data_IF_922012376441
#
_entry.id   IF_922012376441
#
_cell.length_a   1.000
_cell.length_b   1.000
_cell.length_c   1.000
_cell.angle_alpha   90.00
_cell.angle_beta   90.00
_cell.angle_gamma   90.00
#
_symmetry.space_group_name_H-M   'P 1'
#
loop_
_entity.id
_entity.type
_entity.pdbx_description
1 polymer ?
#
# COMPACT_ATOMS: atom_id res chain seq x y z
N UNK A 1 -0.38 -5.11 -22.34
CA UNK A 1 0.05 -3.72 -21.25
C UNK A 1 -0.69 -4.09 -20.10
N UNK A 2 -2.13 -4.14 -19.79
CA UNK A 2 -2.89 -4.32 -18.74
C UNK A 2 -2.62 -5.67 -18.04
N UNK A 3 -2.74 -6.92 -18.43
CA UNK A 3 -2.54 -8.28 -17.41
C UNK A 3 -1.27 -7.78 -16.61
N UNK A 4 -0.14 -7.71 -17.84
CA UNK A 4 1.16 -7.18 -16.79
C UNK A 4 1.15 -6.32 -15.52
N UNK A 5 0.67 -5.04 -16.06
CA UNK A 5 0.23 -4.34 -14.61
C UNK A 5 -0.04 -4.60 -13.96
N UNK A 6 -1.63 -5.60 -13.53
CA UNK A 6 -2.24 -6.32 -12.41
C UNK A 6 -0.93 -7.35 -12.31
N UNK A 7 -0.31 -8.40 -12.80
CA UNK A 7 0.51 -9.25 -12.08
C UNK A 7 1.73 -9.03 -11.54
N UNK A 8 2.04 -7.91 -11.84
CA UNK A 8 3.16 -6.80 -11.43
C UNK A 8 3.03 -6.25 -10.09
N UNK A 9 1.43 -5.36 -9.73
CA UNK A 9 1.06 -5.44 -8.75
C UNK A 9 0.99 -6.55 -7.55
N UNK A 10 0.42 -7.63 -8.28
CA UNK A 10 0.20 -8.71 -7.41
C UNK A 10 1.05 -9.37 -6.68
N UNK A 11 2.70 -9.21 -7.79
CA UNK A 11 4.03 -9.33 -7.18
C UNK A 11 4.50 -8.48 -5.77
N UNK A 12 4.16 -7.34 -5.95
CA UNK A 12 4.66 -6.67 -4.94
C UNK A 12 3.57 -6.90 -3.54
N UNK A 13 2.30 -7.07 -3.99
CA UNK A 13 1.73 -7.49 -3.05
C UNK A 13 2.05 -8.53 -1.94
N UNK A 14 2.24 -9.53 -3.03
CA UNK A 14 3.57 -10.77 -2.14
C UNK A 14 4.48 -10.24 -1.36
N UNK A 15 5.23 -9.78 -2.15
CA UNK A 15 6.74 -9.17 -0.74
C UNK A 15 6.27 -8.36 0.24
N UNK A 16 5.22 -7.32 0.15
CA UNK A 16 4.54 -7.02 1.63
C UNK A 16 3.88 -7.78 2.13
N UNK A 17 3.60 -9.08 1.96
CA UNK A 17 2.41 -9.88 2.74
C UNK A 17 3.48 -10.54 3.49
N UNK A 18 4.50 -11.54 2.72
CA UNK A 18 5.36 -12.27 3.27
C UNK A 18 6.30 -11.29 4.43
N UNK A 19 6.91 -10.02 4.22
CA UNK A 19 7.30 -9.04 5.02
C UNK A 19 6.27 -8.99 6.18
N UNK A 20 4.82 -8.62 6.35
CA UNK A 20 4.43 -8.54 7.34
C UNK A 20 3.79 -9.69 8.16
N UNK A 21 4.29 -10.98 7.65
CA UNK A 21 3.72 -12.41 7.96
C UNK A 21 5.15 -12.44 8.87
N UNK A 22 6.38 -12.34 8.35
CA UNK A 22 7.70 -11.80 9.00
C UNK A 22 7.28 -11.52 10.26
N UNK A 23 7.04 -10.11 10.29
CA UNK A 23 6.94 -9.00 11.38
C UNK A 23 5.47 -9.53 12.33
N UNK A 24 4.95 -10.39 11.99
CA UNK A 24 3.66 -10.86 12.86
C UNK A 24 4.10 -12.02 13.56
N UNK A 25 5.38 -12.41 13.84
CA UNK A 25 6.29 -13.60 14.32
C UNK A 25 7.32 -13.50 15.03
N UNK A 26 8.18 -11.94 14.95
CA UNK A 26 9.18 -11.90 15.00
C UNK A 26 8.61 -10.74 16.50
N UNK A 27 9.82 -9.94 16.98
CA UNK A 27 9.79 -8.94 17.76
C UNK A 27 9.13 -7.73 17.47
N UNK A 28 8.87 -7.66 16.60
CA UNK A 28 7.64 -6.85 15.38
C UNK A 28 5.83 -7.04 15.94
N UNK A 29 5.95 -8.35 16.13
CA UNK A 29 4.81 -8.38 16.93
C UNK A 29 3.31 -8.02 17.70
N UNK A 30 4.16 -6.71 18.21
CA UNK A 30 3.68 -6.02 18.79
C UNK A 30 3.63 -4.38 18.37
N UNK A 31 4.09 -4.20 16.81
CA UNK A 31 4.05 -2.93 16.33
C UNK A 31 2.67 -2.70 16.42
N UNK A 32 2.35 -1.60 16.68
CA UNK A 32 1.17 -0.70 16.21
C UNK A 32 1.36 -0.33 14.66
N UNK A 33 2.54 -0.13 13.42
CA UNK A 33 2.13 -0.23 12.62
C UNK A 33 1.66 -1.21 11.64
N UNK A 34 1.26 -2.18 12.48
CA UNK A 34 1.16 -4.02 11.65
C UNK A 34 -0.24 -3.81 11.67
N UNK A 35 -1.47 -3.59 12.18
CA UNK A 35 -2.57 -3.27 12.23
C UNK A 35 -3.02 -2.52 11.10
N UNK A 36 -2.32 -1.23 10.93
CA UNK A 36 -2.47 -0.47 9.89
C UNK A 36 -2.02 -0.68 8.61
N UNK A 37 -1.06 -1.27 9.05
CA UNK A 37 -0.58 -1.63 7.81
C UNK A 37 -1.12 -3.03 6.86
N UNK A 38 -1.46 -4.09 7.36
CA UNK A 38 -2.68 -5.48 7.47
C UNK A 38 -3.76 -4.75 6.48
N UNK A 39 -4.56 -3.74 7.38
CA UNK A 39 -5.66 -2.93 6.56
C UNK A 39 -5.16 -1.92 5.60
N UNK A 40 -4.17 -1.56 5.35
CA UNK A 40 -4.19 -0.78 4.20
C UNK A 40 -3.77 -1.54 2.91
N UNK A 41 -2.81 -2.59 3.73
CA UNK A 41 -3.04 -4.21 2.15
C UNK A 41 -4.22 -4.60 1.67
N UNK A 42 -5.10 -4.69 2.62
CA UNK A 42 -6.76 -5.15 2.53
C UNK A 42 -7.08 -4.29 1.71
N UNK A 43 -7.37 -2.60 2.19
CA UNK A 43 -7.93 -1.83 1.16
C UNK A 43 -7.08 -1.82 -0.39
N UNK A 44 -5.87 -1.75 -0.36
CA UNK A 44 -5.25 -1.93 -1.66
C UNK A 44 -5.72 -2.84 -2.27
N UNK A 45 -6.15 -4.30 -1.82
CA UNK A 45 -6.53 -5.33 -2.53
C UNK A 45 -7.70 -5.08 -3.12
N UNK A 46 -8.77 -4.54 -2.04
CA UNK A 46 -10.14 -4.30 -3.24
C UNK A 46 -10.41 -3.25 -3.46
N UNK A 47 -9.47 -2.45 -4.08
CA UNK A 47 -9.21 -1.49 -4.77
C UNK A 47 -8.33 -2.06 -6.13
N UNK A 48 -7.28 -2.91 -6.56
CA UNK A 48 -7.23 -4.00 -7.06
C UNK A 48 -7.94 -4.54 -7.99
N UNK A 49 -8.73 -5.05 -6.97
CA UNK A 49 -10.16 -5.70 -7.62
C UNK A 49 -10.85 -5.02 -8.86
N UNK A 50 -11.47 -3.76 -7.92
CA UNK A 50 -12.16 -2.89 -8.60
C UNK A 50 -11.69 -2.26 -10.01
N UNK A 51 -10.49 -2.22 -9.62
CA UNK A 51 -9.79 -1.79 -11.21
C UNK A 51 -9.40 -3.17 -12.12
N UNK A 52 -9.54 -3.74 -11.66
CA UNK A 52 -9.19 -5.08 -12.43
C UNK A 52 -10.77 -5.22 -12.84
N UNK A 53 -11.65 -4.99 -12.63
CA UNK A 53 -13.09 -5.12 -13.19
C UNK A 53 -13.31 -4.14 -14.09
N UNK A 54 -12.77 -3.00 -13.63
CA UNK A 54 -12.96 -1.72 -14.48
C UNK A 54 -12.22 -2.11 -15.83
N UNK A 55 -11.25 -3.21 -16.01
CA UNK A 55 -10.12 -2.84 -17.22
C UNK A 55 -10.85 -3.41 -18.09
N UNK A 56 -10.45 -3.46 -19.55
CA UNK A 56 -10.45 -4.16 -20.95
C UNK A 56 -10.01 -5.58 -20.89
N UNK A 57 -9.24 -6.30 -19.57
CA UNK A 57 -8.70 -7.41 -20.43
C UNK A 57 -9.36 -8.64 -20.31
N UNK A 58 -9.17 -9.45 -20.89
CA UNK A 58 -9.54 -10.96 -21.03
C UNK A 58 -10.41 -11.33 -19.92
N UNK A 59 -11.82 -12.27 -20.10
CA UNK A 59 -12.47 -12.68 -18.80
C UNK A 59 -11.29 -13.68 -18.25
N UNK A 60 -10.69 -14.67 -18.80
CA UNK A 60 -9.74 -15.93 -18.55
C UNK A 60 -8.64 -15.12 -17.84
N UNK A 61 -8.05 -13.87 -18.62
CA UNK A 61 -7.07 -13.61 -17.73
C UNK A 61 -7.62 -13.05 -16.38
N UNK A 62 -8.23 -12.09 -16.77
CA UNK A 62 -9.38 -11.65 -15.73
C UNK A 62 -9.50 -12.73 -14.46
N UNK A 63 -10.16 -14.08 -14.67
CA UNK A 63 -10.37 -14.87 -13.88
C UNK A 63 -9.13 -15.84 -12.89
N UNK A 64 -7.81 -15.07 -13.83
CA UNK A 64 -6.61 -15.84 -13.09
C UNK A 64 -5.83 -14.87 -11.86
N UNK A 65 -5.91 -13.27 -12.14
CA UNK A 65 -5.74 -12.65 -11.38
C UNK A 65 -6.65 -12.13 -10.64
N UNK A 66 -7.96 -12.49 -10.36
CA UNK A 66 -8.88 -12.51 -9.42
C UNK A 66 -8.32 -13.55 -8.48
N UNK A 67 -8.20 -14.71 -8.94
CA UNK A 67 -8.15 -15.84 -7.93
C UNK A 67 -6.79 -15.28 -7.20
N UNK A 68 -5.51 -14.63 -7.69
CA UNK A 68 -4.56 -14.51 -7.14
C UNK A 68 -5.07 -13.32 -5.90
N UNK A 69 -5.66 -12.86 -6.72
CA UNK A 69 -6.06 -11.39 -5.41
C UNK A 69 -6.88 -11.80 -4.54
N UNK A 70 -7.53 -12.99 -4.63
CA UNK A 70 -8.73 -13.49 -3.28
C UNK A 70 -7.69 -14.45 -2.17
N UNK A 71 -6.25 -15.49 -3.00
CA UNK A 71 -5.30 -15.81 -1.74
C UNK A 71 -4.51 -14.67 -1.44
N UNK A 72 -4.08 -13.46 -2.24
CA UNK A 72 -3.39 -12.49 -1.06
C UNK A 72 -4.48 -11.73 -0.27
N UNK A 73 -5.62 -11.64 -0.39
CA UNK A 73 -6.51 -11.28 0.75
C UNK A 73 -6.63 -12.18 2.03
N UNK A 74 -6.53 -13.67 1.76
CA UNK A 74 -6.95 -14.80 2.82
C UNK A 74 -5.67 -14.82 3.83
N UNK A 75 -4.79 -14.70 2.68
CA UNK A 75 -3.33 -14.55 3.51
C UNK A 75 -3.37 -12.92 4.30
N UNK A 76 -3.63 -12.02 3.91
CA UNK A 76 -3.90 -10.92 4.49
C UNK A 76 -4.83 -11.05 6.30
N UNK A 77 -5.43 -11.23 5.79
CA UNK A 77 -6.72 -11.65 6.73
C UNK A 77 -6.41 -12.52 7.92
N UNK A 78 -5.07 -13.47 7.49
CA UNK A 78 -4.54 -14.46 8.52
C UNK A 78 -3.43 -13.78 9.34
N UNK A 79 -2.81 -12.81 8.98
CA UNK A 79 -1.76 -12.31 9.20
C UNK A 79 -2.12 -11.95 10.96
N UNK A 80 -1.48 -12.97 11.92
CA UNK A 80 -1.91 -12.30 13.52
C UNK A 80 -1.60 -10.82 13.78
N UNK A 81 -2.37 -10.33 14.75
CA UNK A 81 -2.15 -8.67 15.31
C UNK A 81 -2.62 -8.87 16.71
N UNK A 82 -1.40 -8.91 17.59
CA UNK A 82 -1.56 -8.64 18.73
C UNK A 82 -2.53 -7.27 18.66
N UNK A 83 -3.71 -7.67 20.18
CA UNK A 83 -3.77 -6.31 20.56
C UNK A 83 -2.88 -5.37 21.14
N UNK A 84 -3.52 -3.61 20.57
CA UNK A 84 -2.59 -2.63 20.14
C UNK A 84 -2.13 -1.89 21.51
N UNK A 85 -0.25 -2.65 21.84
CA UNK A 85 0.30 -2.96 22.83
C UNK A 85 1.49 -1.48 22.03
N UNK A 86 2.27 -0.82 23.20
CA UNK A 86 3.47 -0.07 23.18
C UNK A 86 4.19 -1.23 22.40
N UNK A 87 4.47 -0.60 20.75
CA UNK A 87 5.58 -1.04 20.16
C UNK A 87 7.05 -1.31 20.47
N UNK A 88 8.08 -2.26 20.43
CA UNK A 88 8.89 -2.04 20.85
C UNK A 88 9.84 -0.60 20.72
N UNK A 89 9.65 0.01 19.32
CA UNK A 89 9.85 1.22 19.16
C UNK A 89 10.03 2.45 19.76
N UNK A 90 8.35 2.26 19.83
CA UNK A 90 7.74 3.37 20.69
C UNK A 90 8.52 3.49 22.28
N UNK A 91 9.08 2.20 22.74
CA UNK A 91 9.53 1.72 23.87
C UNK A 91 10.75 2.30 23.99
N UNK A 92 11.13 2.47 22.91
CA UNK A 92 12.96 3.21 23.12
C UNK A 92 13.61 1.60 23.03
N UNK A 93 12.93 0.64 22.85
CA UNK A 93 13.63 -0.90 22.89
C UNK A 93 14.20 -1.80 22.05
N UNK A 94 14.04 -0.93 20.76
CA UNK A 94 14.09 -1.39 18.98
C UNK A 94 15.33 -1.77 18.81
N UNK A 95 16.44 -2.72 18.61
CA UNK A 95 17.68 -2.78 18.05
C UNK A 95 17.69 -2.51 16.44
N UNK A 96 16.58 -2.33 15.57
CA UNK A 96 16.74 -2.61 14.14
C UNK A 96 17.50 -0.62 13.84
N UNK A 97 17.60 0.06 15.02
CA UNK A 97 17.88 1.39 13.47
C UNK A 97 16.82 2.33 13.97
N UNK A 98 17.19 3.32 13.32
CA UNK A 98 16.13 4.29 12.99
C UNK A 98 14.81 4.45 12.31
N UNK A 99 15.18 3.16 11.11
CA UNK A 99 13.91 2.58 10.30
C UNK A 99 12.86 2.02 10.84
N UNK A 100 11.72 1.96 10.80
CA UNK A 100 10.44 0.57 11.17
C UNK A 100 10.09 0.19 9.89
N UNK A 101 10.55 -1.14 9.95
CA UNK A 101 10.84 -2.16 8.56
C UNK A 101 8.75 -2.27 8.31
N UNK A 102 7.88 -2.00 9.28
CA UNK A 102 6.37 -1.85 8.82
C UNK A 102 5.82 -0.94 8.40
N UNK A 103 6.36 0.10 8.44
CA UNK A 103 6.37 1.57 7.60
C UNK A 103 7.48 1.07 6.63
N UNK A 104 8.31 0.68 6.29
CA UNK A 104 8.79 0.67 4.99
C UNK A 104 7.70 -0.34 4.37
N UNK A 105 7.51 -1.47 4.76
CA UNK A 105 6.30 -2.39 3.78
C UNK A 105 5.32 -1.14 3.17
N UNK A 106 4.98 -0.39 4.35
CA UNK A 106 3.66 0.94 4.17
C UNK A 106 4.18 1.73 2.90
N UNK A 107 5.44 2.13 2.63
CA UNK A 107 5.81 2.99 2.07
C UNK A 107 6.05 1.98 1.08
N UNK A 108 6.23 0.99 0.30
CA UNK A 108 6.83 0.19 -0.76
C UNK A 108 5.45 -0.41 -1.27
N UNK A 109 4.19 -0.37 -0.64
CA UNK A 109 2.74 -0.73 -1.12
C UNK A 109 2.23 0.72 -1.69
N UNK A 110 3.09 1.63 -1.35
CA UNK A 110 2.60 2.58 -2.14
C UNK A 110 3.37 3.02 -3.52
N UNK A 111 4.01 2.95 -3.27
CA UNK A 111 5.20 2.65 -4.71
C UNK A 111 4.67 1.43 -5.89
N UNK A 112 4.17 0.21 -5.31
CA UNK A 112 3.56 -1.04 -5.70
C UNK A 112 1.76 -0.38 -6.55
N UNK A 113 1.48 0.36 -5.62
CA UNK A 113 0.17 0.70 -6.10
C UNK A 113 -0.12 1.99 -6.97
N UNK A 114 0.79 2.62 -7.02
CA UNK A 114 0.89 3.80 -7.41
C UNK A 114 0.79 3.84 -8.96
N UNK A 115 0.62 4.53 -10.13
CA UNK A 115 1.42 4.01 -11.18
C UNK A 115 2.47 5.37 -11.24
N UNK A 116 3.50 5.57 -11.34
CA UNK A 116 4.53 6.55 -11.64
C UNK A 116 3.91 7.70 -11.70
N UNK A 117 2.75 7.45 -13.09
CA UNK A 117 2.42 8.91 -13.34
C UNK A 117 1.48 9.92 -12.72
N UNK A 118 0.74 9.30 -11.70
CA UNK A 118 -0.26 9.87 -10.47
C UNK A 118 0.45 9.84 -9.42
N UNK A 119 1.87 10.05 -9.48
CA UNK A 119 3.06 10.25 -8.29
C UNK A 119 3.09 11.80 -8.91
N UNK A 120 3.95 11.70 -9.97
CA UNK A 120 4.07 13.42 -10.25
C UNK A 120 3.11 14.40 -10.19
N UNK A 121 1.37 13.91 -10.66
CA UNK A 121 0.49 15.19 -11.07
C UNK A 121 0.53 14.94 -9.56
N UNK A 122 0.82 14.70 -8.34
CA UNK A 122 0.36 14.33 -6.45
C UNK A 122 1.31 15.85 -6.15
N UNK A 123 2.90 15.13 -6.59
CA UNK A 123 4.12 15.92 -6.12
C UNK A 123 3.56 17.70 -7.32
N UNK A 124 3.17 17.92 -8.18
CA UNK A 124 2.51 18.94 -8.90
C UNK A 124 1.59 19.38 -8.29
N UNK A 125 0.21 19.00 -7.77
CA UNK A 125 -0.42 19.52 -6.73
C UNK A 125 -0.15 19.93 -5.43
N UNK A 126 0.84 19.28 -4.77
CA UNK A 126 1.10 19.77 -3.50
C UNK A 126 2.09 20.74 -3.74
N UNK A 127 3.38 21.13 -4.63
CA UNK A 127 3.62 22.42 -5.03
C UNK A 127 3.13 23.63 -5.83
N UNK A 128 1.70 23.09 -5.85
CA UNK A 128 0.92 24.28 -6.60
C UNK A 128 0.29 24.84 -4.85
N UNK A 129 0.10 24.12 -4.06
CA UNK A 129 -0.41 24.25 -2.85
C UNK A 129 0.59 25.40 -1.91
N UNK A 130 1.94 24.76 -2.00
CA UNK A 130 2.88 25.18 -1.52
C UNK A 130 3.36 27.02 -2.35
N UNK A 131 2.68 26.66 -3.66
CA UNK A 131 3.02 28.10 -4.04
C UNK A 131 2.33 29.11 -3.70
N UNK A 132 0.05 28.98 -3.40
CA UNK A 132 -0.86 29.58 -3.36
C UNK A 132 -0.72 29.72 -1.38
N UNK A 133 -0.13 29.02 -0.63
CA UNK A 133 0.12 29.49 0.73
C UNK A 133 0.97 30.11 0.36
N UNK A 134 2.06 30.36 0.18
CA UNK A 134 3.21 31.42 -0.16
C UNK A 134 2.64 32.63 -1.06
N UNK A 135 1.92 32.73 -1.81
CA UNK A 135 1.63 34.13 -2.59
C UNK A 135 0.32 34.50 -1.98
N UNK A 136 -1.07 33.81 -1.52
CA UNK A 136 -2.43 34.39 -1.12
C UNK A 136 -3.24 33.78 -1.68
N UNK A 137 -3.54 33.49 -2.80
CA UNK A 137 -4.06 33.47 -3.83
C UNK A 137 -5.03 32.02 -3.72
N UNK A 138 -6.42 31.75 -3.88
CA UNK A 138 -6.70 31.20 -3.61
C UNK A 138 -6.76 29.72 -4.78
N UNK A 139 -6.86 28.29 -4.46
CA UNK A 139 -6.36 27.44 -4.99
C UNK A 139 -7.00 27.50 -6.89
N UNK A 140 -6.41 27.34 -7.75
CA UNK A 140 -6.93 27.43 -9.26
C UNK A 140 -7.23 25.31 -9.29
N UNK A 141 -8.47 25.67 -9.53
CA UNK A 141 -9.67 23.94 -9.92
C UNK A 141 -8.75 24.01 -11.32
N UNK A 142 -8.04 22.33 -10.97
CA UNK A 142 -7.49 21.20 -12.06
C UNK A 142 -8.50 21.51 -12.77
N UNK A 143 -7.91 21.68 -14.49
CA UNK A 143 -8.94 21.23 -15.25
C UNK A 143 -8.78 19.65 -16.22
N UNK A 144 -9.72 18.78 -15.85
CA UNK A 144 -9.04 17.33 -16.37
C UNK A 144 -9.13 17.43 -17.86
N UNK A 145 -8.50 17.25 -18.99
CA UNK A 145 -9.07 16.72 -20.25
C UNK A 145 -7.99 15.01 -20.38
#
# INVERSE_FOLDING_TARGET
MATAYFKNQLRGYNVVLATLQAFSKDICRRCIGLSGAQTKVIKGLKKLRMDLDKSSILEDDKKEIMTHIHLCEKIANAIEVEEECECQKTAGKCKIGPGCFALGALELMKEIAEPALKAEEKEVSKMAKLICEACGAEEPVPVVH
#
